data_IF_742919107032
#
_entry.id   IF_742919107032
#
_cell.length_a   1.000
_cell.length_b   1.000
_cell.length_c   1.000
_cell.angle_alpha   90.00
_cell.angle_beta   90.00
_cell.angle_gamma   90.00
#
_symmetry.space_group_name_H-M   'P 1'
#
loop_
_entity.id
_entity.type
_entity.pdbx_description
1 polymer ?
#
# COMPACT_ATOMS: atom_id res chain seq x y z
N UNK A 1 -9.30 18.10 -18.72
CA UNK A 1 -8.61 19.66 -17.82
C UNK A 1 -9.88 20.13 -18.73
N UNK A 2 -11.16 21.08 -18.30
CA UNK A 2 -11.64 21.97 -18.95
C UNK A 2 -11.67 23.58 -18.06
N UNK A 3 -11.79 24.63 -19.13
CA UNK A 3 -11.49 25.61 -18.52
C UNK A 3 -10.89 26.75 -19.02
N UNK A 4 -11.06 27.95 -18.76
CA UNK A 4 -11.04 29.35 -19.45
C UNK A 4 -9.23 29.57 -18.99
N UNK A 5 -8.58 29.81 -20.06
CA UNK A 5 -7.29 30.06 -19.90
C UNK A 5 -7.03 31.56 -20.05
N UNK A 6 -8.32 32.65 -20.15
CA UNK A 6 -8.20 34.38 -20.05
C UNK A 6 -7.09 34.66 -21.22
N UNK A 7 -6.63 34.01 -22.08
CA UNK A 7 -5.46 34.60 -22.92
C UNK A 7 -5.95 33.56 -24.38
N UNK A 8 -6.12 34.83 -25.75
CA UNK A 8 -6.42 33.88 -26.55
C UNK A 8 -5.42 32.97 -27.45
N UNK A 9 -5.21 31.90 -27.84
CA UNK A 9 -4.64 31.15 -28.48
C UNK A 9 -4.38 31.25 -29.87
N UNK A 10 -5.12 32.06 -30.39
CA UNK A 10 -4.94 32.67 -31.42
C UNK A 10 -3.89 34.40 -32.08
N UNK A 11 -3.68 34.70 -30.60
CA UNK A 11 -3.07 36.07 -30.65
C UNK A 11 -1.39 35.69 -31.38
N UNK A 12 -1.30 37.04 -32.67
CA UNK A 12 -0.52 37.13 -33.48
C UNK A 12 1.02 37.36 -32.66
N UNK A 13 0.89 37.89 -31.55
CA UNK A 13 2.17 38.16 -30.08
C UNK A 13 1.55 36.90 -29.48
N UNK A 14 2.31 35.73 -28.90
CA UNK A 14 2.58 35.08 -28.00
C UNK A 14 2.46 35.58 -26.40
N UNK A 15 1.25 35.38 -25.38
CA UNK A 15 1.67 35.53 -24.02
C UNK A 15 2.97 34.72 -23.85
N UNK A 16 3.57 35.17 -22.70
CA UNK A 16 4.53 34.07 -21.52
C UNK A 16 3.65 33.02 -21.54
N UNK A 17 2.36 32.88 -20.92
CA UNK A 17 1.35 32.05 -20.48
C UNK A 17 1.26 31.04 -21.88
N UNK A 18 1.23 31.60 -23.02
CA UNK A 18 0.85 30.72 -23.83
C UNK A 18 2.00 29.66 -24.24
N UNK A 19 2.95 30.78 -24.20
CA UNK A 19 4.35 29.90 -24.54
C UNK A 19 4.63 28.83 -23.87
N UNK A 20 4.16 28.95 -22.62
CA UNK A 20 4.38 27.61 -21.51
C UNK A 20 3.46 26.64 -21.77
N UNK A 21 1.97 26.91 -22.18
CA UNK A 21 1.02 26.22 -22.85
C UNK A 21 1.81 25.37 -23.94
N UNK A 22 2.54 25.54 -24.69
CA UNK A 22 2.96 25.64 -25.80
C UNK A 22 4.18 24.48 -25.66
N UNK A 23 4.76 24.90 -24.78
CA UNK A 23 6.06 23.97 -24.23
C UNK A 23 5.33 22.95 -23.10
N UNK A 24 4.34 22.59 -22.95
CA UNK A 24 3.77 21.59 -21.90
C UNK A 24 3.17 20.73 -23.11
N UNK A 25 2.35 21.37 -24.01
CA UNK A 25 1.67 20.36 -25.24
C UNK A 25 2.81 19.99 -26.43
N UNK A 26 3.95 20.64 -26.24
CA UNK A 26 5.33 19.89 -26.96
C UNK A 26 5.91 18.01 -26.11
N UNK A 27 6.04 18.87 -24.94
CA UNK A 27 6.01 17.42 -24.28
C UNK A 27 5.43 15.98 -24.48
N UNK A 28 4.34 16.20 -25.12
CA UNK A 28 3.53 15.24 -25.87
C UNK A 28 2.68 14.43 -24.64
N UNK A 29 2.73 14.99 -23.31
CA UNK A 29 1.76 14.25 -22.35
C UNK A 29 0.58 14.50 -22.14
N UNK A 30 0.23 15.76 -22.84
CA UNK A 30 -0.99 16.57 -23.02
C UNK A 30 -1.35 16.73 -24.50
N UNK A 31 -2.90 16.93 -24.97
CA UNK A 31 -3.08 17.04 -25.90
C UNK A 31 -4.52 18.20 -25.62
N UNK A 32 -4.29 19.24 -26.48
CA UNK A 32 -5.20 20.23 -27.15
C UNK A 32 -6.45 19.69 -28.10
N UNK A 33 -7.28 19.79 -27.59
CA UNK A 33 -8.72 18.95 -27.93
C UNK A 33 -9.73 20.31 -29.00
N UNK A 34 -9.36 21.57 -28.54
CA UNK A 34 -9.49 22.55 -28.97
C UNK A 34 -9.14 23.11 -30.53
N UNK A 35 -10.30 23.47 -31.68
CA UNK A 35 -9.84 23.76 -32.64
C UNK A 35 -9.17 25.33 -32.28
N UNK A 36 -7.97 26.04 -32.69
CA UNK A 36 -7.69 27.01 -32.61
C UNK A 36 -8.52 28.20 -33.32
N UNK A 37 -9.27 27.85 -34.50
CA UNK A 37 -9.65 28.70 -35.42
C UNK A 37 -11.40 28.45 -34.90
N UNK A 38 -11.93 27.72 -34.00
CA UNK A 38 -13.58 28.43 -33.10
C UNK A 38 -13.53 28.83 -32.19
N UNK A 39 -14.40 29.61 -32.43
CA UNK A 39 -14.05 31.02 -31.12
C UNK A 39 -14.56 30.11 -30.45
N UNK A 40 -14.53 30.13 -28.71
CA UNK A 40 -15.33 30.10 -27.87
C UNK A 40 -14.94 31.11 -26.70
N UNK A 41 -15.26 32.40 -27.03
CA UNK A 41 -15.62 33.42 -26.90
C UNK A 41 -15.78 34.79 -27.83
N UNK A 42 -17.08 35.36 -27.80
CA UNK A 42 -17.41 36.93 -28.25
C UNK A 42 -16.83 38.11 -27.28
N UNK A 43 -16.16 38.65 -28.10
CA UNK A 43 -15.79 40.49 -27.26
C UNK A 43 -17.43 41.17 -27.13
N UNK A 44 -18.15 41.18 -26.22
CA UNK A 44 -18.93 41.85 -26.51
C UNK A 44 -19.00 43.52 -26.58
N UNK A 45 -17.58 43.83 -26.63
CA UNK A 45 -17.57 45.60 -26.39
C UNK A 45 -17.10 45.81 -28.05
N UNK A 46 -16.32 44.71 -29.22
CA UNK A 46 -15.44 44.65 -29.97
C UNK A 46 -16.32 43.26 -31.29
N UNK A 47 -17.26 42.66 -30.80
CA UNK A 47 -17.67 41.58 -31.78
C UNK A 47 -16.53 41.08 -32.09
N UNK A 48 -15.21 40.84 -31.83
CA UNK A 48 -13.99 39.87 -32.33
C UNK A 48 -14.21 38.69 -31.44
N UNK A 49 -14.10 37.00 -31.81
CA UNK A 49 -14.33 36.21 -31.10
C UNK A 49 -12.66 35.73 -31.01
N UNK A 50 -12.20 34.85 -30.15
CA UNK A 50 -11.49 34.41 -29.17
C UNK A 50 -11.42 33.10 -29.05
N UNK A 51 -10.43 32.44 -28.91
CA UNK A 51 -10.54 31.02 -28.55
C UNK A 51 -9.40 30.73 -26.79
N UNK A 52 -10.64 31.09 -25.73
CA UNK A 52 -10.25 31.32 -24.63
C UNK A 52 -10.79 29.61 -23.33
N UNK A 53 -11.35 29.44 -23.62
CA UNK A 53 -11.31 28.36 -23.09
C UNK A 53 -10.91 27.16 -23.71
N UNK A 54 -10.53 26.42 -22.66
CA UNK A 54 -9.45 25.17 -23.27
C UNK A 54 -9.87 23.74 -22.76
N UNK A 55 -10.02 22.56 -23.63
CA UNK A 55 -10.05 21.52 -23.10
C UNK A 55 -9.15 20.67 -23.78
N UNK A 56 -7.82 20.42 -22.41
CA UNK A 56 -6.81 19.81 -22.58
C UNK A 56 -6.97 18.22 -21.71
N UNK A 57 -6.65 17.18 -22.40
CA UNK A 57 -6.52 15.90 -22.13
C UNK A 57 -5.55 15.05 -22.25
N UNK A 58 -5.51 14.61 -20.94
CA UNK A 58 -3.83 13.35 -21.22
C UNK A 58 -3.26 12.53 -22.21
N UNK A 59 -2.12 12.24 -22.97
CA UNK A 59 -2.41 11.95 -24.33
C UNK A 59 -3.04 9.92 -24.65
N UNK A 60 -2.32 9.56 -23.02
CA UNK A 60 -3.07 8.24 -22.57
C UNK A 60 -4.76 7.88 -22.78
N UNK A 61 -5.35 9.22 -22.67
CA UNK A 61 -6.98 9.07 -22.90
C UNK A 61 -7.34 9.56 -24.38
N UNK A 62 -6.65 10.03 -25.39
CA UNK A 62 -6.66 10.77 -26.30
C UNK A 62 -7.91 9.59 -27.11
N UNK A 63 -7.63 8.85 -27.24
CA UNK A 63 -8.57 7.56 -28.28
C UNK A 63 -9.88 7.24 -27.73
N UNK A 64 -10.15 7.80 -26.29
CA UNK A 64 -12.12 7.80 -25.46
C UNK A 64 -12.33 9.08 -26.35
N UNK A 65 -11.44 10.10 -26.70
CA UNK A 65 -12.78 11.38 -26.84
C UNK A 65 -13.29 10.69 -28.15
N UNK A 66 -15.08 10.76 -28.13
CA UNK A 66 -15.56 10.58 -29.35
C UNK A 66 -15.71 12.01 -29.90
N UNK A 67 -16.22 13.18 -29.42
CA UNK A 67 -16.75 14.17 -30.13
C UNK A 67 -16.14 15.57 -28.82
N UNK A 68 -15.39 16.85 -29.89
CA UNK A 68 -15.30 17.65 -29.47
C UNK A 68 -16.10 19.02 -29.83
N UNK A 69 -16.89 19.48 -29.26
CA UNK A 69 -17.64 20.56 -30.15
C UNK A 69 -17.68 22.25 -29.08
N UNK A 70 -17.92 23.13 -29.91
CA UNK A 70 -17.79 24.15 -29.51
C UNK A 70 -19.27 24.93 -30.10
N UNK A 71 -20.35 25.47 -29.13
CA UNK A 71 -22.01 25.72 -29.33
C UNK A 71 -21.80 27.26 -30.24
N UNK A 72 -21.14 27.43 -30.98
CA UNK A 72 -21.31 28.41 -31.75
C UNK A 72 -22.61 29.16 -31.99
N UNK A 73 -23.41 28.29 -32.41
CA UNK A 73 -25.23 28.34 -32.61
C UNK A 73 -25.97 28.50 -31.15
N UNK A 74 -25.27 28.78 -30.04
CA UNK A 74 -25.87 28.99 -28.89
C UNK A 74 -27.18 27.91 -28.50
N UNK A 75 -27.43 26.85 -29.26
CA UNK A 75 -28.41 25.93 -28.67
C UNK A 75 -28.30 25.80 -27.12
N UNK A 76 -27.22 25.23 -26.63
CA UNK A 76 -27.12 25.15 -25.40
C UNK A 76 -26.04 25.92 -24.06
N UNK A 77 -26.08 27.01 -25.17
CA UNK A 77 -25.57 28.11 -24.37
C UNK A 77 -25.82 29.15 -23.38
N UNK A 78 -25.05 29.17 -22.16
CA UNK A 78 -26.21 29.75 -21.13
C UNK A 78 -26.72 31.14 -21.31
N UNK A 79 -28.17 31.30 -20.80
CA UNK A 79 -28.51 32.91 -21.06
C UNK A 79 -29.28 33.30 -20.07
N UNK A 80 -29.42 34.66 -20.00
CA UNK A 80 -30.23 34.80 -19.05
C UNK A 80 -31.86 35.37 -19.70
N UNK A 81 -32.80 35.58 -18.93
CA UNK A 81 -34.04 36.26 -19.40
C UNK A 81 -34.01 37.76 -18.87
N UNK A 82 -33.81 39.21 -19.84
CA UNK A 82 -33.97 40.71 -19.59
C UNK A 82 -35.55 41.15 -20.42
N UNK A 83 -35.97 41.60 -19.05
CA UNK A 83 -37.40 42.32 -19.69
C UNK A 83 -36.88 43.71 -19.72
N UNK A 84 -37.18 44.56 -20.88
CA UNK A 84 -37.01 45.47 -21.26
C UNK A 84 -38.29 46.72 -20.79
N UNK A 85 -38.14 47.70 -20.89
CA UNK A 85 -39.28 48.67 -20.74
C UNK A 85 -40.36 48.97 -21.73
N UNK A 86 -40.10 47.88 -22.78
CA UNK A 86 -41.55 48.05 -23.75
C UNK A 86 -42.33 46.69 -23.03
N UNK A 87 -41.89 46.32 -22.10
CA UNK A 87 -42.19 44.95 -21.70
C UNK A 87 -41.75 43.31 -22.35
N UNK A 88 -41.02 43.68 -23.59
CA UNK A 88 -40.78 42.25 -24.26
C UNK A 88 -39.78 41.65 -23.37
N UNK A 89 -39.36 40.30 -23.54
CA UNK A 89 -38.55 39.55 -22.66
C UNK A 89 -37.88 38.90 -23.98
N UNK A 90 -36.29 39.47 -23.61
CA UNK A 90 -35.14 39.00 -24.75
C UNK A 90 -34.05 38.15 -24.15
N UNK A 91 -33.87 36.52 -24.56
CA UNK A 91 -32.81 36.23 -24.12
C UNK A 91 -31.79 36.77 -24.07
N UNK A 92 -30.47 37.27 -23.26
CA UNK A 92 -28.96 37.49 -23.33
C UNK A 92 -28.38 36.46 -22.91
N UNK A 93 -27.57 36.04 -23.92
CA UNK A 93 -26.53 35.22 -23.97
C UNK A 93 -25.64 35.90 -23.16
N UNK A 94 -24.02 34.58 -22.76
CA UNK A 94 -23.49 35.26 -22.62
C UNK A 94 -22.20 34.96 -23.26
N UNK A 95 -21.23 35.44 -23.13
CA UNK A 95 -20.50 35.89 -24.49
C UNK A 95 -19.35 34.98 -24.45
N UNK A 96 -19.50 33.59 -23.90
CA UNK A 96 -19.00 32.29 -23.78
C UNK A 96 -19.84 31.52 -24.41
N UNK A 97 -19.26 30.72 -25.15
CA UNK A 97 -19.76 29.38 -25.99
C UNK A 97 -19.75 28.16 -25.13
N UNK A 98 -20.94 27.61 -24.86
CA UNK A 98 -21.05 25.99 -24.26
C UNK A 98 -20.00 25.31 -25.14
N UNK A 99 -19.17 24.58 -24.03
CA UNK A 99 -18.12 23.59 -24.77
C UNK A 99 -18.09 22.38 -24.40
N UNK A 100 -18.76 21.13 -25.77
CA UNK A 100 -18.80 19.84 -25.27
C UNK A 100 -17.92 18.82 -25.51
N UNK A 101 -17.58 17.81 -24.29
CA UNK A 101 -16.53 16.75 -24.69
C UNK A 101 -17.21 15.95 -24.34
N UNK A 102 -17.33 14.44 -25.32
CA UNK A 102 -17.90 13.38 -25.36
C UNK A 102 -16.65 12.62 -25.32
N UNK A 103 -16.64 11.70 -24.27
CA UNK A 103 -15.66 10.83 -23.63
C UNK A 103 -16.02 9.21 -23.77
N UNK A 104 -15.88 8.14 -24.61
CA UNK A 104 -16.02 6.88 -24.55
C UNK A 104 -15.46 6.02 -23.19
N UNK A 105 -16.20 6.16 -21.86
CA UNK A 105 -15.25 5.71 -20.57
C UNK A 105 -16.14 4.27 -21.56
N UNK A 106 -14.61 3.28 -21.22
CA UNK A 106 -15.25 1.99 -21.12
C UNK A 106 -15.70 1.61 -19.83
N UNK A 107 -17.02 1.48 -19.60
CA UNK A 107 -18.18 0.87 -18.15
C UNK A 107 -17.57 -0.30 -17.90
N UNK A 108 -17.36 -1.07 -16.58
CA UNK A 108 -17.09 -2.57 -16.34
C UNK A 108 -18.76 -2.72 -16.31
N UNK A 109 -19.29 -3.76 -17.39
CA UNK A 109 -20.66 -4.63 -17.02
C UNK A 109 -20.47 -5.15 -15.54
N UNK A 110 -21.64 -4.55 -14.80
CA UNK A 110 -21.38 -5.32 -13.54
C UNK A 110 -22.46 -6.40 -13.78
N UNK A 111 -21.74 -7.68 -13.58
CA UNK A 111 -22.91 -9.35 -13.21
C UNK A 111 -22.87 -9.08 -11.77
N UNK A 112 -24.15 -9.58 -11.52
CA UNK A 112 -24.29 -9.85 -10.38
C UNK A 112 -23.60 -10.63 -9.85
N UNK A 113 -22.80 -10.32 -8.80
CA UNK A 113 -21.66 -11.22 -7.67
C UNK A 113 -22.69 -12.05 -7.19
N UNK A 114 -21.68 -13.65 -7.11
CA UNK A 114 -22.34 -14.47 -5.99
C UNK A 114 -21.98 -14.59 -5.00
N UNK A 115 -23.10 -14.43 -3.73
CA UNK A 115 -22.64 -14.97 -2.37
C UNK A 115 -21.36 -15.40 -1.60
N UNK A 116 -20.20 -14.63 -1.51
CA UNK A 116 -18.93 -14.96 -0.97
C UNK A 116 -19.25 -15.82 0.44
N UNK A 117 -18.63 -17.23 0.98
CA UNK A 117 -19.27 -17.00 2.44
C UNK A 117 -17.43 -16.42 3.03
N UNK A 118 -17.64 -15.71 3.77
CA UNK A 118 -16.43 -14.91 4.74
C UNK A 118 -17.17 -14.86 5.81
N UNK A 119 -15.75 -15.56 6.92
CA UNK A 119 -16.09 -15.52 8.63
C UNK A 119 -16.19 -13.91 9.26
N UNK A 120 -16.92 -14.15 9.86
CA UNK A 120 -17.09 -12.72 10.61
C UNK A 120 -16.18 -12.38 11.53
N UNK A 121 -15.03 -11.84 11.45
CA UNK A 121 -14.11 -11.39 12.35
C UNK A 121 -14.70 -9.91 13.08
N UNK A 122 -15.90 -9.62 12.90
CA UNK A 122 -16.22 -8.24 13.29
C UNK A 122 -17.51 -9.10 14.67
N UNK A 123 -17.62 -9.68 14.70
CA UNK A 123 -18.09 -10.67 15.99
C UNK A 123 -17.46 -10.44 17.36
N UNK A 124 -18.34 -9.40 17.86
CA UNK A 124 -17.72 -9.06 19.10
C UNK A 124 -17.43 -10.68 20.37
N UNK A 125 -18.43 -11.31 20.36
CA UNK A 125 -18.71 -12.68 21.08
C UNK A 125 -17.61 -13.60 20.75
N UNK A 126 -17.58 -13.63 19.29
CA UNK A 126 -16.26 -14.57 18.92
C UNK A 126 -14.67 -14.38 19.45
N UNK A 127 -14.09 -13.06 19.21
CA UNK A 127 -13.23 -12.28 19.96
C UNK A 127 -13.00 -12.38 21.33
N UNK A 128 -14.10 -12.43 22.72
CA UNK A 128 -14.71 -13.03 23.67
C UNK A 128 -13.93 -14.43 23.71
N UNK A 129 -14.43 -15.35 22.65
CA UNK A 129 -14.50 -16.79 22.92
C UNK A 129 -13.15 -17.14 22.16
N UNK A 130 -13.02 -16.49 21.20
CA UNK A 130 -11.18 -17.31 20.86
C UNK A 130 -9.93 -17.43 21.70
N UNK A 131 -10.06 -17.02 22.79
CA UNK A 131 -9.06 -17.81 23.73
C UNK A 131 -8.49 -19.23 24.06
N UNK A 132 -10.38 -19.28 24.73
CA UNK A 132 -11.06 -20.70 25.03
C UNK A 132 -10.93 -21.52 24.06
N UNK A 133 -12.03 -21.20 22.29
CA UNK A 133 -11.95 -22.26 21.60
C UNK A 133 -10.14 -22.69 20.93
N UNK A 134 -9.54 -21.37 21.19
CA UNK A 134 -7.70 -21.60 20.67
C UNK A 134 -7.35 -22.97 21.26
N UNK A 135 -7.39 -23.03 22.86
CA UNK A 135 -6.98 -23.72 23.87
C UNK A 135 -7.14 -25.08 23.71
N UNK A 136 -8.74 -25.44 23.20
CA UNK A 136 -9.25 -26.47 22.77
C UNK A 136 -8.90 -27.24 21.47
N UNK A 137 -8.19 -26.75 20.98
CA UNK A 137 -7.53 -27.30 19.71
C UNK A 137 -6.00 -27.37 19.96
N UNK A 138 -5.84 -26.86 21.03
CA UNK A 138 -4.18 -27.18 20.94
C UNK A 138 -3.43 -28.35 21.25
N UNK A 139 -4.48 -29.55 21.29
CA UNK A 139 -4.30 -30.51 21.39
C UNK A 139 -4.57 -31.64 20.19
N UNK A 140 -4.67 -31.31 19.05
CA UNK A 140 -4.41 -31.31 17.27
C UNK A 140 -3.42 -30.78 16.75
N UNK A 141 -2.98 -29.73 17.60
CA UNK A 141 -1.74 -29.01 17.02
C UNK A 141 -0.70 -29.96 17.55
N UNK A 142 -0.96 -30.45 19.13
CA UNK A 142 0.36 -30.84 19.44
C UNK A 142 0.75 -32.60 18.37
N UNK A 143 -0.53 -33.14 18.22
CA UNK A 143 -0.64 -34.23 17.83
C UNK A 143 -0.10 -34.35 16.26
N UNK A 144 -0.74 -33.50 15.13
CA UNK A 144 -0.22 -32.89 14.22
C UNK A 144 1.30 -32.58 14.04
N UNK A 145 1.98 -32.17 15.37
CA UNK A 145 3.79 -31.70 15.36
C UNK A 145 4.29 -33.29 15.44
N UNK A 146 3.81 -34.14 16.10
CA UNK A 146 4.34 -35.55 15.94
C UNK A 146 3.89 -36.67 15.50
N UNK A 147 2.92 -36.72 14.30
CA UNK A 147 2.26 -37.48 13.68
C UNK A 147 2.91 -37.30 11.87
N UNK A 148 2.74 -35.58 11.83
CA UNK A 148 3.52 -35.42 10.13
C UNK A 148 4.79 -35.24 10.28
N UNK A 149 5.51 -35.83 9.52
CA UNK A 149 6.65 -35.59 9.21
C UNK A 149 7.33 -34.53 8.37
N UNK A 150 6.15 -34.74 7.08
CA UNK A 150 6.55 -33.43 5.62
C UNK A 150 6.02 -32.34 6.52
N UNK A 151 6.89 -31.05 6.48
CA UNK A 151 6.74 -29.45 6.91
C UNK A 151 5.52 -29.17 5.70
N UNK A 152 5.68 -29.23 4.66
CA UNK A 152 4.74 -28.80 3.98
C UNK A 152 3.02 -29.41 4.33
N UNK A 153 2.98 -30.91 4.28
CA UNK A 153 1.91 -31.30 4.87
C UNK A 153 1.52 -30.54 6.49
N UNK A 154 2.66 -30.09 7.58
CA UNK A 154 2.05 -30.01 8.61
C UNK A 154 1.69 -28.62 8.25
N UNK A 155 2.14 -27.58 7.48
CA UNK A 155 1.39 -26.49 7.39
C UNK A 155 0.18 -26.24 6.85
N UNK A 156 -0.20 -27.23 5.81
CA UNK A 156 -1.02 -27.24 5.27
C UNK A 156 -2.26 -27.80 6.25
N UNK A 157 -2.30 -28.80 7.54
CA UNK A 157 -2.57 -29.24 8.65
C UNK A 157 -2.98 -27.90 9.38
N UNK A 158 -2.21 -27.40 9.77
CA UNK A 158 -2.27 -26.38 10.53
C UNK A 158 -3.12 -25.17 9.97
N UNK A 159 -2.78 -24.56 8.62
CA UNK A 159 -3.89 -23.81 8.38
C UNK A 159 -5.40 -23.88 8.56
N UNK A 160 -5.75 -25.58 8.51
CA UNK A 160 -6.62 -26.30 8.23
C UNK A 160 -7.50 -26.05 9.59
N UNK A 161 -7.02 -26.05 10.65
CA UNK A 161 -7.07 -25.95 12.21
C UNK A 161 -6.89 -24.77 12.67
N UNK A 162 -6.51 -23.70 11.98
CA UNK A 162 -6.84 -22.16 12.31
C UNK A 162 -7.91 -21.84 11.65
N UNK A 163 -8.15 -22.30 10.27
CA UNK A 163 -9.27 -22.46 9.96
C UNK A 163 -10.56 -22.81 10.52
N UNK A 164 -10.55 -24.02 11.22
CA UNK A 164 -11.25 -24.40 12.13
C UNK A 164 -11.66 -24.02 13.03
N UNK A 165 -10.87 -23.46 13.90
CA UNK A 165 -10.93 -22.58 15.29
C UNK A 165 -11.71 -21.02 14.99
N UNK A 166 -11.16 -20.35 13.31
CA UNK A 166 -11.93 -19.18 13.21
C UNK A 166 -13.28 -19.60 13.10
N UNK A 167 -13.56 -20.49 12.42
CA UNK A 167 -14.93 -20.75 11.85
C UNK A 167 -15.79 -20.53 13.81
N UNK A 168 -15.40 -21.73 13.81
CA UNK A 168 -15.82 -22.18 15.38
C UNK A 168 -16.10 -20.88 16.51
N UNK A 169 -15.09 -19.94 16.42
CA UNK A 169 -15.38 -18.82 17.06
C UNK A 169 -16.22 -17.48 16.23
N UNK A 170 -15.88 -16.88 15.06
CA UNK A 170 -16.74 -16.45 14.41
C UNK A 170 -18.18 -16.28 13.95
N UNK A 171 -18.11 -17.57 13.43
CA UNK A 171 -19.27 -18.05 12.40
C UNK A 171 -18.81 -17.63 11.30
N UNK A 172 -19.90 -17.49 10.56
CA UNK A 172 -19.55 -16.98 8.86
C UNK A 172 -20.93 -16.15 8.71
N UNK A 173 -20.61 -14.64 7.25
CA UNK A 173 -21.37 -14.31 7.10
C UNK A 173 -21.05 -14.01 5.17
N UNK A 174 -22.77 -14.53 4.98
CA UNK A 174 -22.49 -14.68 3.38
C UNK A 174 -22.30 -13.25 3.09
N UNK A 175 -21.46 -12.69 2.81
CA UNK A 175 -21.03 -11.12 1.43
C UNK A 175 -21.61 -11.53 0.48
N UNK A 176 -22.38 -10.88 0.14
CA UNK A 176 -22.57 -10.69 -1.50
C UNK A 176 -21.70 -9.84 -1.81
N UNK A 177 -20.96 -10.34 -2.94
CA UNK A 177 -19.90 -9.14 -3.60
C UNK A 177 -20.77 -8.07 -4.17
N UNK A 178 -20.73 -6.94 -3.82
CA UNK A 178 -21.07 -5.82 -3.96
C UNK A 178 -20.67 -4.98 -5.04
N UNK A 179 -20.95 -4.61 -6.14
CA UNK A 179 -20.65 -4.00 -7.16
C UNK A 179 -20.90 -2.51 -7.11
N UNK A 180 -21.15 -2.43 -6.18
CA UNK A 180 -21.35 -0.62 -5.36
C UNK A 180 -20.77 -0.07 -3.84
N UNK A 181 -19.85 0.76 -4.24
CA UNK A 181 -19.40 1.08 -2.65
C UNK A 181 -20.76 1.48 -1.90
N UNK A 182 -20.93 1.09 -0.85
CA UNK A 182 -21.65 1.11 0.21
C UNK A 182 -22.00 2.59 0.42
N UNK A 183 -22.61 3.33 0.03
CA UNK A 183 -23.00 4.56 0.77
C UNK A 183 -23.00 4.50 2.15
N UNK A 184 -21.84 5.40 2.75
CA UNK A 184 -21.51 5.03 4.39
C UNK A 184 -22.74 5.57 4.96
N UNK A 185 -22.91 4.56 5.46
CA UNK A 185 -23.93 4.96 6.41
C UNK A 185 -23.37 5.05 7.77
N UNK A 186 -24.01 6.55 8.38
CA UNK A 186 -23.22 6.94 9.53
C UNK A 186 -23.75 5.65 10.78
N UNK A 187 -22.58 5.71 11.00
CA UNK A 187 -22.50 4.50 12.31
C UNK A 187 -23.19 4.71 13.32
N UNK A 188 -24.39 4.42 13.87
CA UNK A 188 -25.54 4.94 15.06
C UNK A 188 -24.35 5.28 16.14
N UNK A 189 -24.93 6.35 17.00
CA UNK A 189 -23.90 6.94 17.75
C UNK A 189 -23.85 6.03 18.80
N UNK A 190 -24.35 4.91 19.36
CA UNK A 190 -24.28 3.56 20.48
C UNK A 190 -23.20 3.35 19.93
N UNK A 191 -22.57 2.36 19.16
CA UNK A 191 -21.58 1.99 18.44
C UNK A 191 -20.28 3.30 18.48
N UNK A 192 -20.54 4.26 17.73
CA UNK A 192 -19.41 5.18 17.86
C UNK A 192 -18.35 5.56 19.43
N UNK A 193 -20.14 5.61 20.56
CA UNK A 193 -19.30 5.57 21.79
C UNK A 193 -18.07 4.56 22.27
N UNK A 194 -18.95 3.12 22.09
CA UNK A 194 -18.11 2.29 22.84
C UNK A 194 -17.15 2.04 21.65
N UNK A 195 -16.86 2.39 20.15
CA UNK A 195 -15.57 2.46 19.76
C UNK A 195 -14.47 3.06 20.21
N UNK A 196 -15.52 4.52 20.76
CA UNK A 196 -14.74 5.64 21.36
C UNK A 196 -14.15 5.54 22.59
N UNK A 197 -14.84 4.22 23.21
CA UNK A 197 -14.30 4.14 25.22
C UNK A 197 -13.16 3.34 24.62
N UNK A 198 -13.08 2.38 23.94
CA UNK A 198 -12.15 1.35 23.36
C UNK A 198 -10.95 2.01 22.92
N UNK A 199 -10.86 3.23 21.72
CA UNK A 199 -9.82 3.92 21.67
C UNK A 199 -9.50 5.11 22.65
N UNK A 200 -10.17 5.34 23.59
CA UNK A 200 -9.95 5.86 24.58
C UNK A 200 -8.79 4.84 25.89
N UNK A 201 -8.88 4.04 25.90
CA UNK A 201 -8.96 2.87 27.02
C UNK A 201 -7.31 2.71 26.06
N UNK A 202 -7.45 2.50 25.39
CA UNK A 202 -6.42 2.09 24.16
C UNK A 202 -5.27 3.09 24.07
N UNK A 203 -5.90 4.26 23.88
CA UNK A 203 -5.28 5.67 24.24
C UNK A 203 -4.33 6.03 25.37
N UNK A 204 -5.59 5.85 26.40
CA UNK A 204 -4.65 6.49 27.90
C UNK A 204 -3.78 5.27 27.93
N UNK A 205 -4.08 3.85 27.99
CA UNK A 205 -2.82 2.77 28.20
C UNK A 205 -1.42 3.06 27.46
N UNK A 206 -1.66 3.57 26.36
CA UNK A 206 -0.60 3.77 25.47
C UNK A 206 0.39 5.27 25.91
N UNK A 207 -0.23 6.24 26.09
CA UNK A 207 -0.41 7.26 26.70
C UNK A 207 0.72 6.91 28.44
N UNK A 208 0.28 6.24 29.05
CA UNK A 208 0.94 5.79 30.40
C UNK A 208 2.23 5.23 30.04
N UNK A 209 1.98 4.23 29.19
CA UNK A 209 3.37 3.14 28.66
C UNK A 209 4.31 4.16 27.48
N UNK A 210 3.65 5.27 27.33
CA UNK A 210 4.45 6.25 26.61
C UNK A 210 5.19 7.34 27.63
N UNK A 211 4.86 7.31 28.80
CA UNK A 211 5.34 8.31 29.28
C UNK A 211 6.46 7.69 30.41
N UNK A 212 6.37 6.79 30.59
CA UNK A 212 7.60 5.29 31.07
C UNK A 212 9.16 5.16 29.64
N UNK A 213 9.06 5.79 28.58
CA UNK A 213 10.08 6.25 27.81
C UNK A 213 10.70 7.48 27.78
N UNK A 214 12.54 7.01 28.30
CA UNK A 214 13.06 8.49 28.15
C UNK A 214 12.93 9.24 26.79
N UNK A 215 12.87 8.74 25.59
CA UNK A 215 12.54 9.88 24.49
C UNK A 215 11.66 10.19 24.57
N UNK A 216 11.76 11.78 24.30
CA UNK A 216 10.62 12.89 24.08
C UNK A 216 10.17 12.56 22.65
N UNK A 217 10.78 12.46 21.64
CA UNK A 217 10.44 13.19 20.02
C UNK A 217 9.49 11.41 19.66
N UNK A 218 10.28 9.90 20.28
CA UNK A 218 9.71 8.68 19.89
C UNK A 218 7.89 9.10 20.48
N UNK A 219 8.09 9.98 21.87
CA UNK A 219 6.61 9.72 22.33
C UNK A 219 5.62 11.19 21.37
N UNK A 220 6.14 12.05 20.60
CA UNK A 220 5.33 13.16 20.19
C UNK A 220 4.96 12.35 18.77
N UNK A 221 5.46 11.85 18.04
CA UNK A 221 5.36 10.88 16.63
C UNK A 221 4.27 10.06 17.29
N UNK A 222 4.03 9.30 18.18
CA UNK A 222 3.15 8.38 18.86
C UNK A 222 2.03 8.69 19.09
N UNK A 223 1.84 9.97 19.45
CA UNK A 223 0.76 10.97 20.15
C UNK A 223 0.25 11.46 18.63
N UNK A 224 1.19 12.23 17.55
CA UNK A 224 0.53 12.74 16.59
C UNK A 224 -0.10 11.54 16.07
N UNK A 225 0.23 10.51 15.47
CA UNK A 225 -0.42 9.43 15.30
C UNK A 225 -1.51 8.94 15.48
N UNK A 226 -1.67 9.02 16.89
CA UNK A 226 -3.06 8.80 17.56
C UNK A 226 -4.25 9.32 17.78
N UNK A 227 -3.63 10.74 17.57
CA UNK A 227 -4.68 12.04 17.50
C UNK A 227 -4.90 11.89 15.56
N UNK A 228 -3.89 12.40 14.93
CA UNK A 228 -4.70 12.32 13.57
C UNK A 228 -5.02 11.12 12.82
N UNK A 229 -5.24 10.16 13.38
CA UNK A 229 -5.28 8.76 12.40
C UNK A 229 -4.59 8.40 11.73
N UNK A 230 -4.50 7.23 11.03
CA UNK A 230 -3.57 6.62 10.06
C UNK A 230 -3.97 7.71 8.92
N UNK A 231 -2.48 7.95 8.26
CA UNK A 231 -2.62 8.78 6.88
C UNK A 231 -3.27 7.93 5.71
N UNK A 232 -3.95 6.78 6.11
CA UNK A 232 -4.22 5.85 4.89
C UNK A 232 -5.59 6.00 4.71
N UNK A 233 -5.87 6.73 3.61
CA UNK A 233 -7.51 6.81 2.87
C UNK A 233 -7.01 5.09 2.27
N UNK A 234 -8.14 4.39 2.19
CA UNK A 234 -8.70 3.57 1.47
C UNK A 234 -8.53 3.61 -0.20
N UNK A 235 -7.49 3.49 -1.04
CA UNK A 235 -6.91 3.25 -2.32
C UNK A 235 -7.48 2.50 -2.76
N UNK A 236 -8.68 3.41 -3.96
CA UNK A 236 -9.28 2.85 -4.46
C UNK A 236 -8.75 1.94 -5.87
N UNK A 237 -8.90 0.99 -6.43
CA UNK A 237 -9.08 0.08 -7.48
C UNK A 237 -8.86 0.97 -8.59
N UNK A 238 -7.23 1.43 -9.13
CA UNK A 238 -7.35 2.40 -9.96
C UNK A 238 -6.94 1.58 -10.91
N UNK A 239 -7.11 2.36 -12.40
CA UNK A 239 -6.50 1.55 -13.57
C UNK A 239 -4.93 2.01 -13.55
N UNK A 240 -4.37 1.25 -14.35
CA UNK A 240 -2.55 1.11 -14.23
C UNK A 240 -2.19 1.43 -15.68
N UNK A 241 -1.02 2.41 -15.82
CA UNK A 241 -0.10 2.11 -17.17
C UNK A 241 0.78 0.73 -17.47
N UNK A 242 0.88 0.01 -18.14
CA UNK A 242 1.67 -0.49 -18.10
C UNK A 242 3.27 0.03 -18.76
N UNK A 243 3.94 -0.81 -17.26
CA UNK A 243 5.31 -0.05 -17.31
C UNK A 243 6.44 0.00 -18.45
N UNK A 244 5.94 -1.05 -20.05
CA UNK A 244 7.01 -0.99 -20.94
C UNK A 244 6.21 -0.12 -21.91
N UNK A 245 4.62 -0.59 -22.35
CA UNK A 245 3.65 0.30 -22.87
C UNK A 245 3.29 1.54 -22.82
N UNK A 246 3.23 1.96 -21.73
CA UNK A 246 2.77 3.02 -21.21
C UNK A 246 1.02 2.73 -21.53
N UNK A 247 0.58 2.23 -22.11
CA UNK A 247 -0.87 1.86 -22.60
C UNK A 247 -2.06 1.89 -21.04
N UNK A 248 -2.98 2.18 -20.89
CA UNK A 248 -3.73 2.18 -19.91
C UNK A 248 -4.53 0.78 -19.70
N UNK A 249 -3.93 0.28 -18.86
CA UNK A 249 -5.18 -0.92 -18.71
C UNK A 249 -5.72 -1.23 -17.41
N UNK A 250 -7.38 -1.33 -17.33
CA UNK A 250 -8.29 -1.23 -16.62
C UNK A 250 -9.14 -2.64 -16.75
N UNK A 251 -8.50 -3.94 -17.10
CA UNK A 251 -9.00 -5.11 -16.85
C UNK A 251 -8.13 -5.48 -14.94
N UNK A 252 -9.05 -6.32 -14.98
CA UNK A 252 -8.83 -6.47 -13.08
C UNK A 252 -7.94 -7.96 -13.40
N UNK A 253 -7.64 -8.62 -13.79
CA UNK A 253 -6.56 -9.84 -14.26
C UNK A 253 -5.55 -9.35 -14.85
N UNK A 254 -5.99 -8.79 -15.71
CA UNK A 254 -4.46 -8.01 -16.82
C UNK A 254 -3.71 -7.09 -15.82
N UNK A 255 -4.37 -6.24 -14.87
CA UNK A 255 -3.66 -5.44 -13.82
C UNK A 255 -2.91 -6.01 -13.05
N UNK A 256 -3.51 -7.55 -12.65
CA UNK A 256 -3.12 -8.12 -11.50
C UNK A 256 -1.39 -8.87 -11.94
N UNK A 257 -1.55 -9.65 -13.30
CA UNK A 257 -0.26 -9.73 -14.28
C UNK A 257 0.44 -9.11 -14.29
N UNK A 258 0.44 -7.74 -14.80
CA UNK A 258 1.53 -6.39 -15.30
C UNK A 258 1.70 -6.54 -13.63
N UNK A 259 1.10 -5.90 -12.73
CA UNK A 259 1.17 -5.56 -10.94
C UNK A 259 2.70 -6.88 -11.17
N UNK A 260 1.97 -8.02 -10.91
CA UNK A 260 2.87 -9.48 -10.38
C UNK A 260 4.55 -9.67 -11.36
N UNK A 261 3.94 -9.54 -12.62
CA UNK A 261 5.29 -9.21 -13.85
C UNK A 261 6.53 -7.82 -13.31
N UNK A 262 5.49 -6.69 -13.16
CA UNK A 262 6.53 -5.55 -12.84
C UNK A 262 7.30 -5.96 -11.65
N UNK A 263 6.78 -6.55 -10.41
CA UNK A 263 7.65 -6.99 -9.02
C UNK A 263 8.29 -8.29 -9.03
N UNK A 264 8.31 -8.97 -10.20
CA UNK A 264 9.23 -9.98 -10.34
C UNK A 264 10.51 -9.18 -10.71
N UNK A 265 10.32 -8.58 -11.97
CA UNK A 265 11.72 -7.92 -12.75
C UNK A 265 12.32 -7.09 -11.32
N UNK A 266 11.67 -6.36 -10.68
CA UNK A 266 12.21 -5.44 -9.59
C UNK A 266 13.06 -6.37 -8.57
N UNK A 267 12.13 -7.36 -8.27
CA UNK A 267 13.14 -8.20 -7.63
C UNK A 267 14.13 -9.16 -7.60
N UNK A 268 13.87 -9.75 -8.60
CA UNK A 268 14.85 -10.31 -10.05
C UNK A 268 16.15 -9.40 -9.50
N UNK A 269 17.47 -10.04 -8.91
CA UNK A 269 18.66 -9.35 -9.25
C UNK A 269 19.26 -8.90 -10.54
N UNK A 270 19.84 -7.83 -10.74
CA UNK A 270 20.57 -7.92 -12.11
C UNK A 270 21.25 -8.51 -12.46
N UNK A 271 22.14 -8.96 -13.73
CA UNK A 271 22.99 -9.61 -13.68
C UNK A 271 24.44 -8.82 -13.80
N UNK A 272 25.42 -9.56 -12.44
CA UNK A 272 26.79 -8.58 -11.95
C UNK A 272 27.40 -7.99 -13.61
N UNK A 273 27.99 -7.02 -13.45
CA UNK A 273 28.65 -6.59 -14.95
C UNK A 273 30.19 -7.59 -14.78
N UNK A 274 30.54 -7.64 -15.88
CA UNK A 274 31.54 -8.96 -15.88
C UNK A 274 33.39 -8.28 -15.10
N UNK A 275 33.52 -7.01 -14.88
CA UNK A 275 34.13 -6.44 -13.71
C UNK A 275 33.84 -7.26 -12.37
N UNK A 276 33.37 -7.05 -11.83
CA UNK A 276 32.63 -7.89 -10.47
C UNK A 276 32.17 -9.40 -10.66
N UNK A 277 32.48 -9.96 -11.71
CA UNK A 277 31.70 -11.56 -11.28
C UNK A 277 33.23 -12.36 -10.45
N UNK A 278 34.26 -11.81 -10.25
CA UNK A 278 34.84 -12.08 -9.80
C UNK A 278 34.62 -12.28 -7.93
N UNK A 279 34.44 -11.08 -7.66
CA UNK A 279 34.03 -10.53 -6.87
C UNK A 279 32.66 -11.75 -6.00
N UNK A 280 31.88 -11.75 -6.59
CA UNK A 280 30.35 -12.03 -6.11
C UNK A 280 31.11 -14.09 -6.52
N UNK A 281 31.84 -14.60 -7.35
CA UNK A 281 32.32 -16.22 -6.95
C UNK A 281 33.01 -16.21 -5.75
N UNK A 282 34.07 -15.55 -5.39
CA UNK A 282 34.61 -15.42 -3.66
C UNK A 282 33.71 -15.55 -3.03
N UNK A 283 32.84 -14.44 -2.85
CA UNK A 283 31.39 -14.54 -1.68
C UNK A 283 30.75 -15.89 -2.00
N UNK A 284 30.74 -16.35 -3.12
CA UNK A 284 30.14 -17.35 -3.14
C UNK A 284 30.60 -18.68 -2.30
N UNK A 285 31.98 -18.69 -2.76
CA UNK A 285 32.73 -19.72 -2.38
C UNK A 285 33.15 -19.26 -0.59
N UNK A 286 33.25 -18.53 -0.25
CA UNK A 286 33.36 -18.02 1.27
C UNK A 286 31.98 -18.49 2.02
N UNK A 287 30.52 -18.26 1.18
CA UNK A 287 29.24 -18.86 1.79
C UNK A 287 29.60 -20.14 1.88
N UNK A 288 29.85 -20.48 0.95
CA UNK A 288 29.47 -22.59 0.64
C UNK A 288 30.37 -23.29 1.64
N UNK A 289 31.73 -22.42 1.90
CA UNK A 289 32.23 -23.01 3.11
C UNK A 289 32.23 -22.42 4.60
N UNK A 290 31.35 -21.52 4.13
CA UNK A 290 31.16 -21.50 6.01
C UNK A 290 29.86 -22.33 6.45
N UNK A 291 29.08 -22.44 5.35
CA UNK A 291 27.61 -23.22 5.01
C UNK A 291 27.78 -24.96 5.40
N UNK A 292 29.07 -25.26 4.37
CA UNK A 292 29.89 -26.83 5.02
C UNK A 292 30.82 -27.04 6.27
N UNK A 293 30.77 -25.83 7.26
CA UNK A 293 31.48 -26.03 8.51
C UNK A 293 30.14 -26.52 9.27
N UNK A 294 30.57 -27.45 9.77
CA UNK A 294 29.36 -28.13 10.57
C UNK A 294 30.10 -28.06 12.28
N UNK A 295 29.44 -27.03 13.02
CA UNK A 295 30.38 -26.47 14.66
C UNK A 295 29.35 -26.90 15.56
N UNK A 296 29.68 -27.61 16.45
CA UNK A 296 28.79 -27.69 17.09
C UNK A 296 27.75 -26.56 18.14
N UNK A 297 28.67 -25.27 17.65
CA UNK A 297 27.75 -24.29 18.25
C UNK A 297 26.76 -23.76 17.41
N UNK A 298 26.56 -24.75 16.31
CA UNK A 298 25.60 -24.09 15.31
C UNK A 298 24.11 -24.98 15.34
N UNK A 299 24.27 -25.98 16.50
CA UNK A 299 23.04 -26.69 17.08
C UNK A 299 22.52 -25.85 17.80
N UNK A 300 21.53 -25.00 17.65
CA UNK A 300 19.99 -24.58 18.48
C UNK A 300 19.04 -24.77 19.02
N UNK A 301 18.82 -25.23 19.90
CA UNK A 301 17.33 -25.74 20.37
C UNK A 301 16.58 -24.31 20.84
N UNK A 302 15.54 -24.12 20.44
CA UNK A 302 14.45 -23.42 20.69
C UNK A 302 14.38 -23.36 22.08
N UNK A 303 14.72 -22.38 23.57
CA UNK A 303 14.15 -22.13 24.89
C UNK A 303 12.63 -21.40 24.82
N UNK A 304 12.02 -21.87 25.74
CA UNK A 304 11.00 -21.37 25.91
C UNK A 304 10.86 -19.63 26.16
N UNK A 305 11.56 -19.42 27.56
CA UNK A 305 11.82 -17.88 27.39
C UNK A 305 12.15 -17.15 26.75
N UNK A 306 13.14 -17.76 25.68
CA UNK A 306 13.51 -16.84 24.50
C UNK A 306 12.36 -16.90 23.85
N UNK A 307 11.19 -17.83 23.47
CA UNK A 307 10.19 -17.71 22.94
C UNK A 307 9.24 -16.75 23.21
N UNK A 308 9.07 -16.57 25.18
CA UNK A 308 8.76 -15.25 25.41
C UNK A 308 8.87 -13.97 25.15
N UNK A 309 10.17 -14.05 25.23
CA UNK A 309 10.67 -12.53 24.94
C UNK A 309 10.16 -11.83 23.83
N UNK A 310 10.34 -12.91 22.59
CA UNK A 310 10.02 -12.25 21.68
C UNK A 310 8.33 -12.53 20.77
N UNK A 311 7.72 -13.03 21.53
CA UNK A 311 6.45 -13.07 21.64
C UNK A 311 5.95 -12.00 22.49
N UNK A 312 6.21 -11.60 23.57
CA UNK A 312 6.23 -10.41 24.26
C UNK A 312 6.25 -8.90 23.38
N UNK A 313 7.21 -9.23 22.89
CA UNK A 313 7.73 -8.09 21.50
C UNK A 313 6.83 -7.82 20.40
N UNK A 314 6.31 -9.41 19.73
CA UNK A 314 5.63 -9.04 18.79
C UNK A 314 4.04 -8.47 19.27
N UNK A 315 3.88 -9.06 20.51
CA UNK A 315 2.60 -8.34 20.47
C UNK A 315 2.76 -6.60 21.22
N UNK A 316 3.68 -6.31 21.56
CA UNK A 316 3.62 -5.05 21.57
C UNK A 316 4.11 -3.91 20.49
N UNK A 317 4.18 -4.66 19.98
CA UNK A 317 4.16 -4.01 18.14
C UNK A 317 2.97 -3.78 17.61
N UNK A 318 1.97 -4.79 17.92
CA UNK A 318 0.41 -5.06 18.39
C UNK A 318 0.15 -4.92 16.46
N UNK A 319 1.23 -5.75 15.46
CA UNK A 319 0.74 -5.61 14.30
C UNK A 319 -0.60 -6.41 13.84
N UNK A 320 -1.27 -5.94 12.59
CA UNK A 320 -2.77 -6.77 12.70
C UNK A 320 -2.47 -8.13 12.19
N UNK A 321 -1.06 -8.25 11.61
CA UNK A 321 -1.04 -9.98 11.39
C UNK A 321 -1.21 -11.12 12.38
N UNK A 322 -0.29 -10.43 13.26
CA UNK A 322 -0.34 -11.13 14.62
C UNK A 322 -1.81 -11.29 15.28
N UNK A 323 -3.23 -10.77 14.76
CA UNK A 323 -3.64 -10.24 15.98
C UNK A 323 -4.30 -11.57 16.41
N UNK A 324 -4.85 -12.49 15.58
CA UNK A 324 -5.56 -13.54 15.84
C UNK A 324 -4.13 -14.30 17.10
N UNK A 325 -2.83 -14.58 16.42
CA UNK A 325 -1.97 -15.36 17.34
C UNK A 325 -1.90 -14.11 18.91
N UNK A 326 -1.69 -13.18 18.92
CA UNK A 326 -1.53 -11.98 20.22
C UNK A 326 -3.12 -12.21 21.23
N UNK A 327 -4.51 -12.54 20.52
CA UNK A 327 -5.32 -12.78 21.27
C UNK A 327 -6.09 -14.18 21.80
N UNK A 328 -4.66 -15.10 20.76
CA UNK A 328 -4.90 -17.08 21.21
C UNK A 328 -5.14 -16.94 22.89
N UNK A 329 -4.94 -18.40 22.99
CA UNK A 329 -4.92 -18.78 24.58
C UNK A 329 -3.23 -18.82 24.70
N UNK A 330 -3.63 -19.50 26.16
CA UNK A 330 -1.90 -20.03 26.59
C UNK A 330 -1.66 -21.33 26.33
N UNK A 331 -2.45 -22.18 26.18
CA UNK A 331 -2.54 -23.90 25.36
C UNK A 331 -1.91 -23.38 23.87
N UNK A 332 -2.22 -22.84 23.26
CA UNK A 332 -2.56 -23.07 21.87
C UNK A 332 -0.87 -21.94 21.74
N UNK A 333 -0.46 -21.15 21.95
CA UNK A 333 0.43 -20.52 22.75
C UNK A 333 1.86 -21.50 22.27
N UNK A 334 1.78 -22.44 23.41
CA UNK A 334 2.65 -23.26 23.65
C UNK A 334 2.44 -24.40 22.82
N UNK A 335 1.54 -24.39 22.12
CA UNK A 335 1.82 -25.60 21.07
C UNK A 335 2.43 -25.20 20.00
N UNK A 336 2.14 -23.95 19.20
CA UNK A 336 2.78 -23.02 18.49
C UNK A 336 4.30 -22.93 19.00
N UNK A 337 4.63 -23.12 20.14
CA UNK A 337 6.10 -23.10 20.63
C UNK A 337 6.52 -24.42 20.12
N UNK A 338 6.09 -25.64 20.34
CA UNK A 338 6.26 -27.04 19.71
C UNK A 338 6.53 -27.36 18.41
N UNK A 339 5.73 -26.24 17.49
CA UNK A 339 5.82 -26.34 15.96
C UNK A 339 7.42 -25.34 15.79
N UNK A 340 7.52 -24.24 16.48
CA UNK A 340 8.73 -23.47 16.00
C UNK A 340 10.42 -23.85 16.46
N UNK A 341 9.60 -24.60 17.38
CA UNK A 341 10.80 -25.08 18.20
C UNK A 341 11.22 -26.72 17.03
N UNK A 342 10.35 -27.79 16.53
CA UNK A 342 10.82 -28.46 15.88
C UNK A 342 11.70 -27.73 14.35
N UNK A 343 10.89 -26.65 14.03
CA UNK A 343 10.94 -25.94 12.34
C UNK A 343 12.92 -25.52 12.90
N UNK A 344 13.01 -25.17 14.02
CA UNK A 344 14.13 -24.96 14.19
C UNK A 344 15.28 -25.63 14.31
N UNK A 345 14.84 -27.11 15.38
CA UNK A 345 15.82 -27.82 16.00
C UNK A 345 16.16 -28.69 14.46
N UNK A 346 15.08 -29.07 13.75
CA UNK A 346 15.25 -29.79 12.15
C UNK A 346 15.59 -29.54 11.32
N UNK A 347 15.52 -27.85 11.22
CA UNK A 347 16.38 -26.88 9.89
C UNK A 347 14.84 -26.82 8.99
N UNK A 348 13.90 -27.76 9.29
CA UNK A 348 12.28 -27.57 8.33
C UNK A 348 11.68 -26.50 8.30
N UNK A 349 12.09 -25.94 7.03
CA UNK A 349 10.98 -24.65 6.67
C UNK A 349 9.86 -25.04 5.40
N UNK A 350 8.56 -24.95 5.77
CA UNK A 350 7.26 -25.14 4.56
C UNK A 350 7.54 -24.15 3.40
N UNK A 351 7.96 -24.79 2.14
CA UNK A 351 7.52 -23.92 0.90
C UNK A 351 6.71 -23.03 0.98
N UNK A 352 5.47 -23.28 1.71
CA UNK A 352 4.54 -21.71 1.84
C UNK A 352 4.98 -20.71 2.39
N UNK A 353 5.89 -20.89 3.22
CA UNK A 353 6.89 -19.34 3.96
C UNK A 353 7.46 -18.37 2.79
N UNK A 354 8.17 -19.00 1.39
CA UNK A 354 8.17 -18.60 0.40
C UNK A 354 7.55 -17.63 -0.46
N UNK A 355 5.88 -17.85 -0.01
CA UNK A 355 4.73 -17.28 -0.71
C UNK A 355 4.86 -15.56 0.26
N UNK A 356 4.27 -14.90 -0.85
CA UNK A 356 4.06 -13.37 -0.41
C UNK A 356 3.05 -13.21 -0.95
N UNK A 357 2.35 -12.41 -0.41
CA UNK A 357 0.78 -11.71 -1.12
C UNK A 357 1.65 -10.12 -0.82
N UNK A 358 0.88 -9.52 -2.34
CA UNK A 358 1.46 -8.17 -2.69
C UNK A 358 0.27 -7.24 -2.01
N UNK A 359 0.36 -6.56 -1.19
CA UNK A 359 -0.57 -4.88 -1.03
C UNK A 359 0.49 -3.87 -1.79
N UNK A 360 -0.38 -3.44 -2.85
CA UNK A 360 0.09 -2.03 -3.36
C UNK A 360 -0.71 -0.62 -2.78
N UNK A 361 0.55 0.07 -2.45
CA UNK A 361 -0.02 1.38 -1.84
C UNK A 361 0.70 2.95 -2.55
N UNK A 362 -0.08 3.37 -3.02
CA UNK A 362 0.52 4.73 -3.96
C UNK A 362 1.62 5.57 -3.02
N UNK A 363 2.83 5.63 -3.39
CA UNK A 363 3.51 6.68 -2.94
C UNK A 363 2.97 7.93 -2.64
N UNK A 364 2.34 8.42 -3.25
CA UNK A 364 1.53 10.13 -3.33
C UNK A 364 3.01 10.64 -3.71
N UNK A 365 3.55 10.03 -5.13
CA UNK A 365 4.51 10.67 -6.08
C UNK A 365 4.07 10.63 -7.63
N UNK A 366 4.19 11.32 -8.38
CA UNK A 366 3.82 11.44 -9.29
C UNK A 366 2.64 10.97 -9.99
N UNK A 367 1.83 10.47 -11.06
CA UNK A 367 0.32 9.84 -11.54
C UNK A 367 0.34 8.83 -10.24
N UNK A 368 -0.65 8.24 -9.90
CA UNK A 368 -1.05 7.06 -9.33
C UNK A 368 -1.67 5.92 -10.34
N UNK A 369 -1.56 5.89 -11.86
CA UNK A 369 -1.53 5.42 -12.71
C UNK A 369 -0.45 4.46 -13.29
N UNK A 370 0.68 5.33 -12.51
CA UNK A 370 2.16 4.23 -12.88
C UNK A 370 2.67 3.31 -11.52
N UNK A 371 2.56 2.44 -12.47
CA UNK A 371 3.19 1.48 -11.41
C UNK A 371 4.31 1.98 -10.32
N UNK A 372 5.68 2.75 -10.79
CA UNK A 372 6.85 2.92 -10.48
C UNK A 372 6.48 3.63 -9.16
N UNK A 373 4.88 4.63 -9.43
CA UNK A 373 5.03 5.04 -8.18
C UNK A 373 4.65 4.62 -7.03
N UNK A 374 4.30 2.86 -7.21
CA UNK A 374 3.61 2.47 -6.22
C UNK A 374 4.65 1.92 -5.31
N UNK A 375 4.29 1.42 -4.29
CA UNK A 375 4.78 0.76 -3.20
C UNK A 375 4.32 -0.59 -2.88
N UNK A 376 5.03 -1.61 -3.24
CA UNK A 376 4.55 -2.73 -3.09
C UNK A 376 4.54 -3.54 -1.84
N UNK A 377 3.66 -3.70 -0.73
CA UNK A 377 3.95 -4.34 0.75
C UNK A 377 3.83 -6.23 0.70
N UNK A 378 4.72 -6.71 0.72
CA UNK A 378 5.12 -8.37 1.06
C UNK A 378 4.53 -8.29 2.42
N UNK A 379 3.16 -9.22 2.08
CA UNK A 379 2.78 -9.34 3.64
C UNK A 379 2.83 -11.22 3.31
N UNK A 380 3.85 -11.61 3.65
CA UNK A 380 4.04 -13.80 4.66
C UNK A 380 3.03 -13.62 5.61
N UNK A 381 2.57 -15.36 5.72
CA UNK A 381 1.99 -15.54 6.58
C UNK A 381 2.50 -15.14 8.13
N UNK A 382 1.91 -15.08 9.18
CA UNK A 382 2.18 -14.34 10.57
C UNK A 382 3.05 -15.94 10.64
N UNK A 383 2.72 -17.37 10.78
CA UNK A 383 3.94 -18.10 11.31
C UNK A 383 5.33 -17.94 10.75
N UNK A 384 5.35 -17.38 9.24
CA UNK A 384 6.73 -17.46 8.72
C UNK A 384 7.31 -16.22 9.59
N UNK A 385 6.75 -14.96 9.54
CA UNK A 385 7.45 -14.67 10.18
C UNK A 385 7.45 -14.41 12.17
N UNK A 386 6.48 -15.30 12.44
CA UNK A 386 7.28 -15.38 13.59
C UNK A 386 8.85 -16.50 13.87
N UNK A 387 8.41 -17.28 13.25
CA UNK A 387 10.17 -17.93 12.68
C UNK A 387 11.29 -16.91 12.21
N UNK A 388 10.75 -16.21 11.36
CA UNK A 388 12.01 -14.93 10.97
C UNK A 388 12.40 -14.62 11.75
N UNK A 389 11.71 -13.92 12.81
CA UNK A 389 11.39 -13.12 14.31
C UNK A 389 12.65 -14.03 15.05
N UNK A 390 12.33 -15.47 15.49
CA UNK A 390 13.16 -16.14 16.36
C UNK A 390 14.41 -15.94 15.88
N UNK A 391 14.87 -16.51 14.88
CA UNK A 391 15.99 -16.81 14.05
C UNK A 391 16.78 -15.62 13.85
N UNK A 392 16.09 -14.01 14.03
CA UNK A 392 16.96 -12.82 13.33
C UNK A 392 17.95 -12.83 14.77
N UNK A 393 16.10 -12.55 15.62
CA UNK A 393 16.82 -12.09 17.30
C UNK A 393 17.94 -12.76 17.86
N UNK A 394 17.90 -14.36 17.81
CA UNK A 394 18.72 -15.27 18.22
C UNK A 394 20.82 -14.68 17.82
N UNK A 395 20.24 -14.91 16.31
CA UNK A 395 21.67 -14.45 15.49
C UNK A 395 22.20 -12.46 15.94
N UNK A 396 20.73 -11.86 16.35
CA UNK A 396 21.64 -10.22 16.22
C UNK A 396 22.71 -10.08 17.06
N UNK A 397 22.74 -10.76 18.54
CA UNK A 397 23.89 -10.56 19.09
C UNK A 397 25.27 -10.73 18.08
N UNK A 398 25.54 -11.90 17.39
CA UNK A 398 26.85 -11.93 16.48
C UNK A 398 26.61 -11.11 15.64
N UNK A 399 25.70 -10.84 14.59
CA UNK A 399 25.70 -9.82 13.79
C UNK A 399 26.00 -8.66 14.52
N UNK A 400 25.72 -7.68 15.33
CA UNK A 400 26.39 -6.95 15.90
C UNK A 400 27.78 -6.85 16.21
N UNK A 401 28.00 -8.05 16.70
CA UNK A 401 29.78 -8.39 17.42
C UNK A 401 30.23 -8.04 16.10
N UNK A 402 29.68 -8.52 14.91
CA UNK A 402 30.70 -8.50 13.72
C UNK A 402 30.85 -7.42 12.75
N UNK A 403 29.81 -6.09 13.24
CA UNK A 403 29.75 -5.36 12.73
C UNK A 403 31.02 -4.26 12.78
N UNK A 404 31.67 -3.77 12.09
CA UNK A 404 32.36 -2.77 12.08
C UNK A 404 32.01 -1.74 12.48
N UNK A 405 32.95 -1.30 13.15
CA UNK A 405 32.61 0.30 13.91
C UNK A 405 32.17 1.70 12.78
N UNK A 406 32.54 1.56 11.46
CA UNK A 406 32.31 1.90 10.25
C UNK A 406 30.88 2.28 9.86
N UNK A 407 30.28 1.13 10.55
CA UNK A 407 28.78 0.50 9.91
C UNK A 407 27.98 1.20 10.95
N UNK A 408 28.30 1.88 12.55
CA UNK A 408 27.64 2.19 13.39
C UNK A 408 26.25 2.59 13.41
N UNK A 409 26.14 3.16 12.23
CA UNK A 409 25.30 3.80 11.98
C UNK A 409 23.66 2.80 11.32
N UNK A 410 24.32 1.64 11.23
CA UNK A 410 23.11 0.67 11.19
C UNK A 410 22.57 -0.05 11.90
N UNK A 411 23.19 0.04 13.26
CA UNK A 411 23.57 -0.80 14.89
C UNK A 411 22.00 -0.17 15.62
N UNK A 412 21.27 -1.54 15.80
CA UNK A 412 20.11 -0.70 16.67
C UNK A 412 20.71 0.14 18.08
N UNK A 413 20.16 1.23 18.19
CA UNK A 413 19.89 2.60 19.10
C UNK A 413 21.05 3.34 18.64
N UNK A 414 22.08 2.54 17.88
CA UNK A 414 22.59 3.93 17.34
C UNK A 414 21.82 5.32 16.04
N UNK A 415 22.57 6.41 15.82
CA UNK A 415 22.19 7.69 15.08
C UNK A 415 22.82 7.60 13.70
N UNK A 416 22.22 7.76 12.60
CA UNK A 416 23.02 8.11 11.55
C UNK A 416 23.71 9.39 11.74
N UNK A 417 24.13 10.37 12.54
CA UNK A 417 24.83 11.30 13.49
C UNK A 417 25.78 11.05 13.90
N UNK A 418 26.04 9.81 14.65
CA UNK A 418 26.92 9.29 15.24
C UNK A 418 27.85 8.45 14.11
N UNK A 419 27.40 7.81 13.35
CA UNK A 419 28.18 7.38 12.33
C UNK A 419 28.51 8.51 11.09
N UNK A 420 27.96 9.61 11.05
CA UNK A 420 28.87 10.44 10.69
C UNK A 420 29.91 10.97 11.20
N UNK A 421 29.89 11.19 12.41
CA UNK A 421 31.27 11.71 13.39
C UNK A 421 32.01 10.81 13.54
N UNK A 422 31.91 9.47 13.34
CA UNK A 422 32.74 8.07 13.72
C UNK A 422 33.55 8.10 11.79
N UNK A 423 33.01 8.36 10.64
CA UNK A 423 33.45 9.00 9.49
C UNK A 423 34.18 10.07 9.41
N UNK A 424 33.88 10.85 10.12
CA UNK A 424 34.48 12.03 9.65
C UNK A 424 36.02 12.31 10.84
N UNK A 425 36.19 11.63 11.94
CA UNK A 425 37.59 11.86 12.84
C UNK A 425 37.88 10.43 12.48
N UNK A 426 37.82 9.31 11.51
CA UNK A 426 38.63 8.75 10.96
C UNK A 426 38.88 9.18 9.83
N UNK A 427 38.03 9.62 8.76
CA UNK A 427 39.14 10.61 7.60
C UNK A 427 40.06 11.37 8.22
N UNK A 428 39.41 12.11 8.89
CA UNK A 428 40.79 12.86 9.66
C UNK A 428 41.99 12.10 9.96
N UNK A 429 41.74 10.94 10.96
CA UNK A 429 43.23 10.33 11.14
C UNK A 429 44.21 9.79 10.10
N UNK A 430 43.16 9.47 8.83
CA UNK A 430 43.78 9.20 7.94
C UNK A 430 44.57 10.42 6.73
N UNK A 431 43.68 11.20 6.97
CA UNK A 431 44.84 12.48 6.54
C UNK A 431 46.21 13.11 7.42
N UNK A 432 45.86 13.06 8.57
CA UNK A 432 47.05 12.84 9.63
C UNK A 432 48.48 11.66 9.36
#
# INVERSE_FOLDING_TARGET
>A
CMGDFNRPLQAKRLTHGTKLLNEWLNDKNMILVNDKTVNTRTDPARGTGSVLDLALISANIEQNVINFEVDTQQKMTAFKMVRRRDKTVEKVFTDHFTIKLELKIPMKIFKKGEKKKIIDFKNSQGWAKYPETTDKHAGKIIEAVQNIADPDILEERLDSIDKEIQVEAFGFIYVKERDRPKKIRRKSSKNLNELYEEHLKEVDKAITECLDRRDVYSRMYKLKTLINGPKIKPQEQAAINDPKTNVLITDEEKIKEVSLAHNVEILTKMKPLPQYEYLIKEKQEGHNEMMGRNLDEDNWTLDINFYRKVTKRIKDKNKNMFKLFNKSGATYKAAVFTIMKRFIEKEEVPKAYDHTSLTQIWKKKGSALSLNNMRFIHMKCWRAKLLEALVTEKMKPQIVEATPNIQIGGMPQSQSVEHLVTLKTWMKQIEE
#
